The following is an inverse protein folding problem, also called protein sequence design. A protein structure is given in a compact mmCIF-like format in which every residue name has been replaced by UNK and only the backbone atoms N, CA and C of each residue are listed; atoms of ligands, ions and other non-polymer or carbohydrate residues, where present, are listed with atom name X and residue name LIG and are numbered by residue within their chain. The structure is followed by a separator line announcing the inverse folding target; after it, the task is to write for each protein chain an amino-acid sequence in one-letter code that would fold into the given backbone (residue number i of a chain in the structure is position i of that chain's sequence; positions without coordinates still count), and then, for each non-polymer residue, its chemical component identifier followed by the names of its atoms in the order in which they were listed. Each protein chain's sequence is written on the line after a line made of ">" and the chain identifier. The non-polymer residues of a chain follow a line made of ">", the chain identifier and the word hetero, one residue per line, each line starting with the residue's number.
data_IF_280913181266
#
_entry.id   IF_280913181266
#
_cell.length_a   1.000
_cell.length_b   1.000
_cell.length_c   1.000
_cell.angle_alpha   90.00
_cell.angle_beta   90.00
_cell.angle_gamma   90.00
#
_symmetry.space_group_name_H-M   'P 1'
#
loop_
_entity.id
_entity.type
_entity.pdbx_description
1 polymer ?
#
# COMPACT_ATOMS: atom_id res chain seq x y z
N UNK A 1 -4.78 13.64 20.36
CA UNK A 1 -3.52 11.95 20.63
C UNK A 1 -3.36 11.60 21.74
N UNK A 2 -3.37 10.15 22.17
CA UNK A 2 -3.02 9.94 23.32
C UNK A 2 -1.84 9.69 23.68
N UNK A 3 -1.17 10.16 24.78
CA UNK A 3 0.39 10.20 25.25
C UNK A 3 0.62 8.55 25.80
N UNK A 4 1.57 8.33 24.89
CA UNK A 4 2.79 7.05 25.39
C UNK A 4 3.61 6.78 25.00
N UNK A 5 4.12 6.23 26.60
CA UNK A 5 5.60 6.44 26.57
C UNK A 5 6.31 5.00 26.38
N UNK A 6 7.37 5.54 24.96
CA UNK A 6 8.22 4.36 24.25
C UNK A 6 9.46 4.16 24.27
N UNK A 7 10.04 3.12 24.23
CA UNK A 7 11.58 3.60 24.44
C UNK A 7 11.73 3.12 22.69
N UNK A 8 13.08 3.93 22.48
CA UNK A 8 13.67 3.56 21.25
C UNK A 8 14.96 3.68 21.14
N UNK A 9 15.71 2.98 20.68
CA UNK A 9 17.58 2.46 21.01
C UNK A 9 17.81 3.47 20.35
N UNK A 10 19.04 4.43 20.55
CA UNK A 10 20.07 5.05 20.52
C UNK A 10 20.17 5.58 19.00
N UNK A 11 20.84 4.51 18.55
CA UNK A 11 20.22 4.85 17.06
C UNK A 11 19.07 5.06 16.08
N UNK A 12 18.11 4.60 16.93
CA UNK A 12 16.70 4.97 16.36
C UNK A 12 16.85 6.33 16.35
N UNK A 13 16.82 7.07 17.79
CA UNK A 13 16.42 8.37 17.99
C UNK A 13 17.38 9.31 16.71
N UNK A 14 18.62 8.76 17.15
CA UNK A 14 19.63 9.72 16.18
C UNK A 14 19.46 10.05 14.64
N UNK A 15 18.89 8.54 14.09
CA UNK A 15 18.13 8.38 13.03
C UNK A 15 16.93 9.04 12.61
N UNK A 16 15.92 9.37 13.28
CA UNK A 16 15.34 9.73 13.49
C UNK A 16 15.20 11.28 13.58
N UNK A 17 16.07 12.01 14.43
CA UNK A 17 16.43 13.36 14.38
C UNK A 17 17.12 14.11 13.37
N UNK A 18 17.96 13.22 12.78
CA UNK A 18 18.41 13.18 11.02
C UNK A 18 17.83 13.64 10.36
N UNK A 19 16.69 12.68 10.25
CA UNK A 19 15.78 12.60 8.95
C UNK A 19 14.27 13.88 9.52
N UNK A 20 14.30 13.93 11.02
CA UNK A 20 13.62 15.27 11.21
C UNK A 20 14.51 16.47 10.61
N UNK A 21 15.72 16.72 11.09
CA UNK A 21 16.55 17.89 10.40
C UNK A 21 16.22 18.03 9.17
N UNK A 22 16.55 17.03 8.35
CA UNK A 22 16.35 17.04 6.34
C UNK A 22 15.38 17.30 6.12
N UNK A 23 14.54 16.75 6.94
CA UNK A 23 12.88 17.02 6.06
C UNK A 23 11.98 18.87 6.90
N UNK A 24 12.72 18.95 7.62
CA UNK A 24 11.96 20.32 8.53
C UNK A 24 11.07 19.80 9.23
N UNK A 25 10.86 18.46 9.31
CA UNK A 25 9.82 17.98 10.63
C UNK A 25 9.65 17.79 11.56
N UNK A 26 8.93 17.71 12.81
CA UNK A 26 9.65 17.44 13.88
C UNK A 26 9.26 16.49 14.37
N UNK A 27 10.44 15.34 15.18
CA UNK A 27 10.46 13.80 15.27
C UNK A 27 9.08 12.96 15.66
N UNK A 28 8.29 14.20 15.98
CA UNK A 28 6.65 13.26 16.82
C UNK A 28 5.94 13.27 14.91
N UNK A 29 6.65 13.84 14.77
CA UNK A 29 5.49 13.63 13.11
C UNK A 29 5.53 12.77 12.48
N UNK A 30 7.08 12.34 12.47
CA UNK A 30 7.75 11.06 11.41
C UNK A 30 7.62 9.69 12.24
N UNK A 31 7.56 10.05 13.56
CA UNK A 31 6.70 8.61 14.02
C UNK A 31 5.73 8.14 14.49
N UNK A 32 4.69 9.45 14.06
CA UNK A 32 3.06 9.06 13.47
C UNK A 32 3.21 8.84 12.23
N UNK A 33 3.69 9.28 11.28
CA UNK A 33 3.87 8.95 9.28
C UNK A 33 4.15 7.43 9.63
N UNK A 34 4.93 6.70 10.19
CA UNK A 34 5.50 5.89 10.45
C UNK A 34 4.64 4.64 10.96
N UNK A 35 4.06 4.80 12.20
CA UNK A 35 2.97 4.28 12.77
C UNK A 35 1.57 4.03 11.81
N UNK A 36 1.40 5.23 11.30
CA UNK A 36 0.16 5.04 10.32
C UNK A 36 0.67 4.05 8.98
N UNK A 37 1.47 3.89 8.49
CA UNK A 37 2.21 3.80 7.17
C UNK A 37 2.63 2.23 7.90
N UNK A 38 2.98 1.98 9.02
CA UNK A 38 2.98 0.53 9.24
C UNK A 38 1.66 0.02 9.39
N UNK A 39 0.62 0.40 10.11
CA UNK A 39 -0.58 0.10 10.19
C UNK A 39 -1.83 -0.28 9.13
N UNK A 40 -1.35 0.80 8.40
CA UNK A 40 -1.87 0.61 6.76
C UNK A 40 -1.36 -0.88 5.96
N UNK A 41 -0.02 -1.18 6.23
CA UNK A 41 0.34 -1.90 6.36
C UNK A 41 0.34 -3.33 6.40
N UNK A 42 0.47 -3.15 7.61
CA UNK A 42 0.13 -5.10 8.46
C UNK A 42 -1.46 -4.92 8.09
N UNK A 43 -2.26 -3.99 8.48
CA UNK A 43 -3.72 -3.66 8.30
C UNK A 43 -3.60 -4.22 6.64
N UNK A 44 -3.73 -5.37 6.09
CA UNK A 44 -4.72 -5.74 4.75
C UNK A 44 -4.85 -4.46 4.17
N UNK A 45 -5.00 -3.62 3.25
CA UNK A 45 -5.26 -3.24 2.69
C UNK A 45 -7.03 -3.25 2.33
N UNK A 46 -7.40 -2.65 3.26
CA UNK A 46 -8.76 -2.63 3.73
C UNK A 46 -9.96 -3.47 3.04
N UNK A 47 -10.25 -4.64 3.44
CA UNK A 47 -11.35 -5.83 2.54
C UNK A 47 -12.14 -4.86 1.88
N UNK A 48 -12.75 -3.66 2.54
CA UNK A 48 -13.62 -3.32 1.88
C UNK A 48 -12.98 -1.97 0.98
N UNK A 49 -12.13 -1.45 0.77
CA UNK A 49 -11.37 -0.46 -0.32
C UNK A 49 -10.47 -1.77 -1.26
N UNK A 50 -10.61 -2.65 -1.10
CA UNK A 50 -10.21 -4.22 -2.44
C UNK A 50 -11.79 -4.57 -2.49
N UNK A 51 -12.54 -4.83 -1.92
CA UNK A 51 -13.89 -5.11 -2.52
C UNK A 51 -14.39 -3.82 -3.62
N UNK A 52 -14.08 -2.61 -2.68
CA UNK A 52 -14.85 -1.50 -3.48
C UNK A 52 -13.90 -1.47 -4.89
N UNK A 53 -12.66 -1.11 -4.85
CA UNK A 53 -12.02 -1.44 -6.17
C UNK A 53 -12.58 -2.76 -7.07
N UNK A 54 -12.47 -3.86 -6.59
CA UNK A 54 -12.82 -4.71 -7.79
C UNK A 54 -14.34 -4.03 -8.01
N UNK A 55 -15.13 -4.22 -7.30
CA UNK A 55 -16.38 -3.80 -7.91
C UNK A 55 -16.58 -2.72 -8.82
N UNK A 56 -15.44 -1.39 -8.53
CA UNK A 56 -15.63 -0.37 -9.70
C UNK A 56 -15.36 -0.55 -10.86
N UNK A 57 -14.30 -1.67 -11.18
CA UNK A 57 -13.46 -1.84 -12.37
C UNK A 57 -14.45 -3.41 -12.83
N UNK A 58 -15.34 -4.28 -12.01
CA UNK A 58 -16.24 -5.08 -12.57
C UNK A 58 -17.53 -4.20 -13.48
N UNK A 59 -17.03 -4.77 -14.81
CA UNK A 59 -18.11 -4.08 -15.93
C UNK A 59 -17.78 -2.85 -16.82
N UNK A 60 -16.25 -2.40 -16.35
CA UNK A 60 -15.85 -1.08 -16.94
C UNK A 60 -15.53 -1.63 -18.71
N UNK A 61 -14.91 -3.03 -18.55
CA UNK A 61 -14.15 -3.54 -20.06
C UNK A 61 -14.85 -4.24 -20.09
N UNK A 62 -15.28 -4.22 -21.98
CA UNK A 62 -15.64 -5.31 -22.68
C UNK A 62 -15.06 -5.88 -23.57
N UNK A 63 -15.28 -7.27 -23.18
CA UNK A 63 -14.26 -8.68 -24.41
C UNK A 63 -15.21 -8.64 -25.66
N UNK A 64 -14.67 -9.07 -26.65
CA UNK A 64 -15.15 -9.43 -27.58
C UNK A 64 -15.45 -11.06 -27.62
N UNK A 65 -14.35 -11.27 -26.81
CA UNK A 65 -14.09 -13.28 -26.81
C UNK A 65 -14.87 -13.44 -25.34
N UNK A 66 -16.01 -14.28 -25.42
CA UNK A 66 -16.86 -14.22 -24.33
C UNK A 66 -16.11 -15.26 -23.36
N UNK A 67 -15.18 -15.57 -23.59
CA UNK A 67 -14.33 -16.90 -22.24
C UNK A 67 -12.69 -16.25 -22.24
N UNK A 68 -12.72 -15.04 -22.82
CA UNK A 68 -11.75 -14.53 -22.56
C UNK A 68 -10.71 -14.39 -20.94
N UNK A 69 -11.85 -14.02 -19.66
CA UNK A 69 -11.75 -14.59 -18.71
C UNK A 69 -11.35 -15.73 -17.97
N UNK A 70 -11.91 -16.96 -18.28
CA UNK A 70 -11.26 -17.91 -18.31
C UNK A 70 -9.90 -18.39 -18.65
N UNK A 71 -10.22 -18.27 -20.44
CA UNK A 71 -8.57 -18.27 -21.02
C UNK A 71 -7.78 -17.44 -21.14
N UNK A 72 -7.70 -16.33 -19.80
CA UNK A 72 -6.43 -15.39 -20.03
C UNK A 72 -5.27 -15.89 -20.32
N UNK A 73 -4.62 -16.78 -19.41
CA UNK A 73 -3.15 -17.17 -19.88
C UNK A 73 -3.37 -17.82 -21.24
N UNK A 74 -3.72 -18.61 -21.85
CA UNK A 74 -3.51 -19.07 -23.45
C UNK A 74 -3.90 -17.56 -24.33
N UNK A 75 -4.65 -16.65 -23.92
CA UNK A 75 -5.00 -15.50 -25.04
C UNK A 75 -3.52 -14.80 -24.97
N UNK A 76 -2.89 -14.87 -23.47
CA UNK A 76 -1.99 -13.88 -23.00
C UNK A 76 -0.79 -14.84 -23.92
N UNK A 77 -0.18 -16.25 -23.93
CA UNK A 77 0.45 -16.53 -24.91
C UNK A 77 0.32 -16.77 -26.10
N UNK A 78 -0.59 -16.49 -26.84
CA UNK A 78 -0.75 -16.57 -27.97
C UNK A 78 -0.43 -15.11 -28.71
N UNK A 79 -0.71 -13.79 -27.74
CA UNK A 79 -0.09 -12.59 -27.99
C UNK A 79 1.22 -12.64 -28.05
N UNK A 80 1.79 -13.02 -27.39
CA UNK A 80 3.22 -12.51 -27.42
C UNK A 80 4.10 -14.36 -27.77
N UNK A 81 3.72 -14.86 -28.95
CA UNK A 81 3.85 -16.11 -29.70
C UNK A 81 4.20 -15.75 -31.18
N UNK A 82 3.74 -14.23 -31.35
CA UNK A 82 3.49 -13.36 -32.48
C UNK A 82 5.12 -12.41 -32.90
#
# INVERSE_FOLDING_TARGET
>A
MLRTQIQLTEEQSQRLKTLAAREGKPVAELIRQSVDAMLASVGNLDEGEKRRRALAAAGQFHAEISDLAEGHDRYLNEAFQS
#
